data_IF_729626508981
#
_entry.id   IF_729626508981
#
_cell.length_a   1.000
_cell.length_b   1.000
_cell.length_c   1.000
_cell.angle_alpha   90.00
_cell.angle_beta   90.00
_cell.angle_gamma   90.00
#
_symmetry.space_group_name_H-M   'P 1'
#
loop_
_entity.id
_entity.type
_entity.pdbx_description
1 polymer ?
#
# COMPACT_ATOMS: atom_id res chain seq x y z
N UNK A 1 16.58 -60.31 -20.86
CA UNK A 1 15.87 -61.52 -20.20
C UNK A 1 14.40 -61.09 -19.89
N UNK A 2 14.01 -62.25 -20.31
CA UNK A 2 12.64 -62.11 -20.21
C UNK A 2 12.34 -62.78 -18.89
N UNK A 3 10.81 -62.30 -18.07
CA UNK A 3 10.09 -62.67 -17.25
C UNK A 3 9.07 -62.17 -17.96
N UNK A 4 7.81 -63.10 -17.45
CA UNK A 4 6.07 -62.50 -18.18
C UNK A 4 5.21 -63.16 -16.73
N UNK A 5 4.57 -62.51 -15.88
CA UNK A 5 3.30 -63.09 -15.25
C UNK A 5 2.51 -61.85 -15.25
N UNK A 6 1.59 -61.28 -15.62
CA UNK A 6 0.24 -62.15 -15.68
C UNK A 6 -0.99 -62.55 -15.01
N UNK A 7 -2.62 -62.32 -15.41
CA UNK A 7 -3.66 -62.42 -14.26
C UNK A 7 -4.11 -61.33 -13.70
N UNK A 8 -4.96 -60.68 -14.22
CA UNK A 8 -6.00 -60.33 -14.27
C UNK A 8 -7.47 -60.76 -13.46
N UNK A 9 -8.42 -60.06 -13.10
CA UNK A 9 -9.55 -59.45 -14.07
C UNK A 9 -10.56 -58.42 -13.41
N UNK A 10 -11.09 -57.79 -14.38
CA UNK A 10 -12.64 -57.09 -14.58
C UNK A 10 -13.52 -57.27 -14.12
N UNK A 11 -13.96 -55.49 -13.56
CA UNK A 11 -15.86 -55.72 -13.72
C UNK A 11 -16.00 -54.47 -14.40
N UNK A 12 -17.07 -55.04 -15.35
CA UNK A 12 -17.28 -53.46 -15.98
C UNK A 12 -19.03 -52.67 -15.94
N UNK A 13 -19.40 -52.01 -15.89
CA UNK A 13 -20.53 -51.15 -15.91
C UNK A 13 -20.31 -49.78 -16.88
N UNK A 14 -21.18 -49.95 -18.06
CA UNK A 14 -21.77 -48.76 -18.98
C UNK A 14 -22.98 -48.67 -18.55
N UNK A 15 -23.17 -47.00 -18.43
CA UNK A 15 -24.75 -46.79 -18.75
C UNK A 15 -24.71 -45.02 -19.48
N UNK A 16 -24.99 -45.17 -20.84
CA UNK A 16 -24.99 -43.64 -21.87
C UNK A 16 -26.01 -43.03 -21.16
N UNK A 17 -26.10 -41.95 -21.55
CA UNK A 17 -27.55 -41.21 -21.24
C UNK A 17 -27.13 -39.54 -21.76
N UNK A 18 -27.91 -39.68 -22.97
CA UNK A 18 -28.47 -38.35 -24.18
C UNK A 18 -30.28 -38.28 -24.38
N UNK A 19 -30.76 -37.07 -24.65
CA UNK A 19 -30.18 -35.46 -24.95
C UNK A 19 -31.50 -34.80 -24.95
N UNK A 20 -30.62 -33.56 -24.81
CA UNK A 20 -32.06 -32.39 -25.53
C UNK A 20 -33.59 -31.93 -24.87
N UNK A 21 -33.81 -31.14 -24.78
CA UNK A 21 -34.78 -29.99 -24.94
C UNK A 21 -36.13 -30.59 -25.46
N UNK A 22 -37.37 -29.89 -24.99
CA UNK A 22 -38.43 -29.67 -25.30
C UNK A 22 -39.01 -28.20 -24.84
N UNK A 23 -40.35 -27.72 -25.55
CA UNK A 23 -40.42 -26.23 -25.20
C UNK A 23 -42.19 -26.34 -25.05
N UNK A 24 -42.22 -24.62 -24.41
CA UNK A 24 -43.75 -24.09 -24.19
C UNK A 24 -45.01 -24.44 -24.07
N UNK A 25 -45.85 -23.99 -22.99
CA UNK A 25 -46.50 -23.22 -23.65
C UNK A 25 -47.31 -22.98 -21.90
N UNK A 26 -47.96 -21.74 -21.76
CA UNK A 26 -48.58 -20.92 -20.77
C UNK A 26 -50.10 -21.31 -20.29
N UNK A 27 -50.94 -21.12 -18.73
CA UNK A 27 -51.73 -20.54 -18.82
C UNK A 27 -51.77 -19.80 -17.45
N UNK A 28 -52.13 -18.47 -17.77
CA UNK A 28 -52.77 -17.68 -16.60
C UNK A 28 -53.33 -17.90 -15.71
N UNK A 29 -53.35 -17.47 -14.86
CA UNK A 29 -54.99 -16.33 -14.54
C UNK A 29 -54.50 -15.43 -13.42
N UNK A 30 -54.88 -13.71 -14.19
CA UNK A 30 -54.60 -12.37 -13.60
C UNK A 30 -55.79 -12.31 -12.00
N UNK A 31 -55.11 -11.65 -11.20
CA UNK A 31 -55.83 -11.27 -9.96
C UNK A 31 -55.30 -10.38 -9.03
N UNK A 32 -55.19 -8.82 -9.66
CA UNK A 32 -55.03 -7.87 -8.90
C UNK A 32 -54.74 -7.70 -7.52
N UNK A 33 -53.64 -7.36 -6.29
CA UNK A 33 -54.14 -6.31 -5.61
C UNK A 33 -52.20 -5.67 -4.94
N UNK A 34 -52.21 -4.43 -5.35
CA UNK A 34 -51.81 -3.27 -5.04
C UNK A 34 -50.87 -3.60 -3.47
N UNK A 35 -49.96 -3.62 -3.55
CA UNK A 35 -49.26 -3.43 -2.52
C UNK A 35 -48.35 -2.53 -2.92
N UNK A 36 -47.73 -1.41 -1.83
CA UNK A 36 -46.59 -0.26 -2.70
C UNK A 36 -45.17 -1.07 -1.80
N UNK A 37 -44.64 -1.10 -2.73
CA UNK A 37 -42.96 -1.32 -2.27
C UNK A 37 -42.45 0.37 -1.19
N UNK A 38 -42.81 -0.02 0.25
CA UNK A 38 -42.06 0.92 1.07
C UNK A 38 -40.48 0.83 0.98
N UNK A 39 -39.99 2.15 0.10
CA UNK A 39 -38.50 2.15 -0.02
C UNK A 39 -38.33 2.38 1.05
N UNK A 40 -37.89 1.78 1.86
CA UNK A 40 -36.93 1.44 3.32
C UNK A 40 -35.07 1.58 2.87
N UNK A 41 -35.29 2.80 2.46
CA UNK A 41 -33.76 3.23 1.99
C UNK A 41 -32.99 3.55 3.57
N UNK A 42 -32.95 2.14 4.37
CA UNK A 42 -32.11 1.84 5.26
C UNK A 42 -30.66 2.23 4.45
N UNK A 43 -29.94 3.38 4.65
CA UNK A 43 -28.56 3.71 3.99
C UNK A 43 -27.47 2.66 4.58
N UNK A 44 -26.59 2.12 4.06
CA UNK A 44 -26.14 1.31 4.81
C UNK A 44 -24.89 2.49 5.43
N UNK A 45 -25.48 2.15 6.67
CA UNK A 45 -24.28 2.68 8.31
C UNK A 45 -22.58 2.53 7.74
N UNK A 46 -21.99 3.37 7.10
CA UNK A 46 -21.01 2.90 6.35
C UNK A 46 -20.14 3.22 8.10
N UNK A 47 -19.78 1.48 8.40
CA UNK A 47 -19.17 1.91 9.57
C UNK A 47 -18.00 1.92 9.34
N UNK A 48 -16.82 2.38 9.15
CA UNK A 48 -15.18 2.12 9.34
C UNK A 48 -14.56 0.83 9.52
N UNK A 49 -13.90 0.55 8.46
CA UNK A 49 -13.18 -0.83 8.20
C UNK A 49 -12.27 -0.89 8.92
N UNK A 50 -12.45 -1.34 10.75
CA UNK A 50 -11.06 -1.38 11.33
C UNK A 50 -11.74 -2.98 12.39
N UNK A 51 -12.64 -3.65 11.36
CA UNK A 51 -13.51 -4.92 12.86
C UNK A 51 -12.30 -6.10 12.80
N UNK A 52 -10.49 -6.42 12.29
CA UNK A 52 -10.10 -7.00 12.68
C UNK A 52 -9.88 -7.82 14.15
N UNK A 53 -9.32 -8.52 14.25
CA UNK A 53 -9.15 -9.00 15.89
C UNK A 53 -7.52 -8.77 15.86
N UNK A 54 -6.89 -8.71 17.42
CA UNK A 54 -5.27 -8.27 17.55
C UNK A 54 -5.26 -9.97 17.52
N UNK A 55 -3.75 -10.06 17.07
CA UNK A 55 -2.84 -11.12 17.70
C UNK A 55 -1.87 -10.53 18.69
N UNK A 56 -1.82 -11.81 19.21
CA UNK A 56 -0.48 -11.36 20.36
C UNK A 56 0.76 -11.31 18.96
N UNK A 57 1.35 -9.82 19.44
CA UNK A 57 2.92 -10.01 18.59
C UNK A 57 4.24 -10.36 19.13
N UNK A 58 4.01 -10.98 20.21
CA UNK A 58 5.40 -11.76 20.69
C UNK A 58 5.06 -13.06 20.64
N UNK A 59 4.05 -13.75 19.20
CA UNK A 59 4.51 -14.91 18.98
C UNK A 59 4.72 -14.73 16.94
N UNK A 60 4.97 -13.54 16.93
CA UNK A 60 5.62 -13.05 15.57
C UNK A 60 7.21 -12.88 15.78
N UNK A 61 7.38 -12.34 17.06
CA UNK A 61 8.71 -11.29 17.31
C UNK A 61 9.67 -12.51 16.96
N UNK A 62 10.96 -12.30 16.28
CA UNK A 62 12.27 -12.70 16.28
C UNK A 62 13.48 -11.95 16.01
N UNK A 63 13.81 -12.04 17.59
CA UNK A 63 14.90 -11.42 18.46
C UNK A 63 15.82 -11.58 17.55
N UNK A 64 16.59 -13.20 17.74
CA UNK A 64 18.01 -13.64 17.60
C UNK A 64 17.88 -14.27 15.63
N UNK A 65 18.35 -13.89 15.03
CA UNK A 65 18.20 -14.29 14.00
C UNK A 65 20.00 -14.36 13.26
N UNK A 66 20.12 -15.52 12.95
CA UNK A 66 22.24 -15.57 12.53
C UNK A 66 21.89 -14.72 11.30
N UNK A 67 21.32 -14.30 10.30
CA UNK A 67 21.52 -13.74 9.03
C UNK A 67 20.12 -12.96 8.82
N UNK A 68 19.57 -11.86 9.84
CA UNK A 68 18.50 -11.51 9.04
C UNK A 68 18.24 -10.25 10.35
N UNK A 69 17.01 -9.36 10.15
CA UNK A 69 16.78 -8.20 10.86
C UNK A 69 15.97 -8.06 12.17
N UNK A 70 16.45 -7.85 13.25
CA UNK A 70 15.16 -8.20 14.43
C UNK A 70 13.81 -7.69 14.13
N UNK A 71 13.22 -8.70 14.21
CA UNK A 71 11.73 -8.14 13.91
C UNK A 71 10.29 -8.93 14.18
N UNK A 72 9.19 -8.74 13.87
CA UNK A 72 8.28 -9.20 13.37
C UNK A 72 7.61 -9.71 12.29
N UNK A 73 8.19 -11.40 12.15
CA UNK A 73 7.83 -11.86 10.67
C UNK A 73 6.69 -12.78 10.67
N UNK A 74 5.49 -12.36 9.65
CA UNK A 74 4.72 -13.33 9.25
C UNK A 74 4.57 -13.52 7.51
N UNK A 75 3.57 -14.94 7.26
CA UNK A 75 3.14 -14.81 5.89
C UNK A 75 1.51 -14.44 5.92
N UNK A 76 1.13 -14.26 4.70
CA UNK A 76 -0.20 -14.04 4.62
C UNK A 76 -0.83 -15.80 4.46
N UNK A 77 -2.11 -15.99 4.74
CA UNK A 77 -2.90 -17.12 5.22
C UNK A 77 -2.57 -17.93 3.58
N UNK A 78 -2.82 -16.87 2.44
CA UNK A 78 -2.39 -17.68 0.99
C UNK A 78 -1.21 -18.14 0.61
N UNK A 79 -0.49 -17.45 1.28
CA UNK A 79 0.93 -17.97 1.27
C UNK A 79 2.13 -16.93 -0.05
N UNK A 80 1.04 -16.32 -0.89
CA UNK A 80 1.38 -15.35 -1.90
C UNK A 80 2.35 -14.59 -1.21
N UNK A 81 2.17 -13.83 -0.26
CA UNK A 81 3.59 -12.51 0.50
C UNK A 81 4.19 -13.36 2.15
N UNK A 82 4.80 -12.59 2.41
CA UNK A 82 5.54 -12.54 3.38
C UNK A 82 5.90 -11.42 3.80
N UNK A 83 5.95 -11.00 4.73
CA UNK A 83 6.24 -9.39 5.37
C UNK A 83 6.76 -9.56 6.78
N UNK A 84 7.24 -8.29 7.15
CA UNK A 84 8.48 -7.87 8.50
C UNK A 84 7.38 -6.76 8.87
N UNK A 85 7.62 -6.34 10.14
CA UNK A 85 7.74 -5.01 11.09
C UNK A 85 9.32 -5.22 11.99
N UNK A 86 9.86 -4.66 11.29
CA UNK A 86 11.43 -4.48 11.77
C UNK A 86 11.41 -3.72 13.45
N UNK A 87 12.37 -4.42 13.94
CA UNK A 87 12.34 -3.56 15.92
C UNK A 87 12.94 -1.85 15.45
N UNK A 88 13.98 -2.04 14.53
CA UNK A 88 14.29 -1.05 13.58
C UNK A 88 14.56 -0.59 12.42
N UNK A 89 14.09 0.56 12.49
CA UNK A 89 14.12 0.90 10.53
C UNK A 89 15.22 0.63 9.68
N UNK A 90 15.19 -0.49 8.52
CA UNK A 90 16.11 -0.87 7.90
C UNK A 90 16.66 -0.01 7.10
N UNK A 91 17.73 0.46 7.36
CA UNK A 91 18.58 1.89 6.48
C UNK A 91 18.83 1.07 5.02
N UNK A 92 18.10 1.60 4.23
CA UNK A 92 18.38 1.63 2.73
C UNK A 92 19.05 2.86 1.88
N UNK A 93 19.71 2.26 1.07
CA UNK A 93 20.39 3.62 0.54
C UNK A 93 20.32 5.51 0.35
N UNK A 94 18.67 5.28 0.40
CA UNK A 94 17.99 6.67 0.52
C UNK A 94 16.76 6.68 0.96
N UNK A 95 16.47 5.90 2.10
CA UNK A 95 15.33 5.95 3.05
C UNK A 95 15.37 5.01 4.14
N UNK A 96 14.55 4.84 5.03
CA UNK A 96 14.20 3.52 6.08
C UNK A 96 13.08 3.23 6.09
N UNK A 97 13.38 1.93 6.29
CA UNK A 97 11.50 0.95 6.02
C UNK A 97 11.56 0.56 7.22
N UNK A 98 10.06 0.89 7.92
CA UNK A 98 9.97 0.26 8.96
C UNK A 98 9.08 -1.21 9.37
N UNK A 99 7.99 -1.08 8.01
CA UNK A 99 7.66 -2.56 7.76
C UNK A 99 7.19 -2.73 5.90
N UNK A 100 7.32 -3.82 5.75
CA UNK A 100 6.92 -4.15 4.28
C UNK A 100 6.23 -5.79 4.44
N UNK A 101 5.97 -6.17 2.87
CA UNK A 101 5.59 -7.21 2.34
C UNK A 101 5.99 -7.01 0.68
N UNK A 102 6.31 -8.68 0.64
CA UNK A 102 7.53 -9.28 -0.84
C UNK A 102 6.52 -10.61 -1.21
N UNK A 103 6.45 -10.55 -2.08
CA UNK A 103 5.66 -11.71 -3.08
C UNK A 103 5.24 -11.37 -4.47
N UNK A 104 4.69 -12.32 -5.41
CA UNK A 104 4.41 -12.04 -6.81
C UNK A 104 3.51 -11.37 -6.89
N UNK A 105 2.56 -10.41 -7.58
CA UNK A 105 1.59 -9.57 -7.82
C UNK A 105 1.26 -9.70 -9.44
N UNK A 106 0.32 -9.93 -9.66
CA UNK A 106 -0.08 -9.49 -11.11
C UNK A 106 0.04 -8.29 -11.45
N UNK A 107 -0.82 -7.30 -10.97
CA UNK A 107 -0.52 -5.73 -11.13
C UNK A 107 0.11 -4.99 -9.97
N UNK A 108 1.13 -4.23 -10.90
CA UNK A 108 2.06 -3.50 -9.59
C UNK A 108 1.02 -2.32 -9.88
N UNK A 109 1.60 -1.05 -8.76
CA UNK A 109 0.73 -0.08 -8.09
C UNK A 109 0.76 0.88 -9.49
N UNK A 110 0.00 2.13 -9.69
CA UNK A 110 -0.08 3.11 -10.60
C UNK A 110 0.92 3.96 -10.72
N UNK A 111 1.56 3.91 -11.79
CA UNK A 111 2.60 4.82 -11.87
C UNK A 111 4.20 4.52 -11.46
N UNK A 112 3.89 2.58 -11.42
CA UNK A 112 4.75 2.38 -10.71
C UNK A 112 5.10 1.41 -12.24
N UNK A 113 7.02 0.81 -12.27
CA UNK A 113 7.33 -0.11 -13.66
C UNK A 113 7.18 -1.77 -12.92
N UNK A 114 6.61 -2.30 -14.03
CA UNK A 114 6.82 -4.31 -13.59
C UNK A 114 8.17 -4.75 -13.30
N UNK A 115 8.48 -4.98 -11.99
CA UNK A 115 10.04 -6.00 -11.52
C UNK A 115 9.93 -6.29 -13.51
N UNK A 116 11.20 -6.14 -14.21
CA UNK A 116 11.39 -6.61 -15.54
C UNK A 116 12.49 -7.24 -15.29
N UNK A 117 12.50 -8.90 -15.54
CA UNK A 117 13.12 -10.20 -16.10
C UNK A 117 14.30 -9.35 -16.84
N UNK A 118 15.62 -9.78 -16.21
CA UNK A 118 16.88 -9.55 -17.57
C UNK A 118 17.08 -10.70 -17.75
N UNK A 119 17.27 -11.00 -18.95
CA UNK A 119 17.89 -12.38 -19.82
C UNK A 119 18.84 -12.78 -18.97
N UNK A 120 18.59 -14.29 -18.41
CA UNK A 120 19.18 -15.02 -17.91
C UNK A 120 19.20 -14.97 -16.23
N UNK A 121 18.80 -13.91 -15.81
CA UNK A 121 18.84 -13.77 -14.10
C UNK A 121 17.35 -14.01 -13.82
N UNK A 122 17.39 -14.44 -12.30
CA UNK A 122 16.11 -14.55 -11.65
C UNK A 122 15.39 -13.01 -12.12
N UNK A 123 14.22 -13.45 -11.97
CA UNK A 123 13.33 -11.92 -11.75
C UNK A 123 13.20 -11.41 -10.39
N UNK A 124 13.71 -9.92 -9.90
CA UNK A 124 13.50 -9.63 -8.80
C UNK A 124 11.92 -9.55 -8.35
N UNK A 125 11.86 -9.81 -7.03
CA UNK A 125 10.55 -9.58 -7.11
C UNK A 125 9.99 -8.32 -6.18
N UNK A 126 8.83 -8.15 -6.70
CA UNK A 126 7.76 -6.89 -6.04
C UNK A 126 7.43 -7.34 -3.95
N UNK A 127 8.26 -5.74 -4.01
CA UNK A 127 8.59 -5.67 -2.37
C UNK A 127 7.77 -4.12 -2.22
N UNK A 128 6.79 -4.07 -1.35
CA UNK A 128 6.05 -2.83 -0.38
C UNK A 128 6.48 -2.51 0.69
N UNK A 129 6.84 -1.53 1.15
CA UNK A 129 7.15 -0.59 1.98
C UNK A 129 6.79 0.30 3.14
N UNK A 130 6.54 0.80 3.55
CA UNK A 130 6.10 1.33 5.10
C UNK A 130 7.63 2.23 5.04
N UNK A 131 7.91 3.27 4.73
CA UNK A 131 9.20 4.01 5.09
C UNK A 131 8.62 5.49 6.07
N UNK A 132 9.35 5.92 6.01
CA UNK A 132 9.34 7.36 7.38
C UNK A 132 8.50 8.59 5.88
N UNK A 133 8.53 8.22 4.87
CA UNK A 133 8.75 9.31 4.21
C UNK A 133 7.49 8.60 2.58
N UNK A 134 6.74 7.79 3.44
CA UNK A 134 5.22 7.43 2.94
C UNK A 134 5.53 5.66 2.77
N UNK A 135 4.41 5.49 1.69
CA UNK A 135 4.63 4.26 0.94
C UNK A 135 5.40 4.14 -0.09
N UNK A 136 5.79 2.58 -0.29
CA UNK A 136 6.96 2.61 -1.44
C UNK A 136 6.69 1.17 -2.16
N UNK A 137 7.11 1.03 -3.75
CA UNK A 137 7.57 0.07 -4.28
C UNK A 137 8.51 -0.60 -4.74
N UNK A 138 9.50 -1.08 -4.83
CA UNK A 138 10.20 -1.42 -5.00
C UNK A 138 11.09 -2.77 -5.56
N UNK A 139 11.89 -3.31 -6.73
CA UNK A 139 11.91 -4.51 -7.17
C UNK A 139 13.48 -4.95 -6.77
N UNK A 140 13.24 -6.08 -5.92
CA UNK A 140 14.78 -6.53 -5.21
C UNK A 140 15.18 -7.88 -5.54
N UNK A 141 16.02 -8.17 -5.54
CA UNK A 141 16.36 -10.10 -5.37
C UNK A 141 16.83 -10.53 -4.32
N UNK A 142 16.97 -9.79 -3.12
CA UNK A 142 16.99 -10.29 -1.96
C UNK A 142 15.37 -10.39 -0.89
N UNK A 143 15.39 -11.25 0.04
CA UNK A 143 14.25 -11.63 0.59
C UNK A 143 14.19 -10.35 1.75
N UNK A 144 14.14 -9.45 1.93
CA UNK A 144 14.19 -8.57 2.99
C UNK A 144 12.85 -8.84 3.57
N UNK A 145 11.90 -9.45 3.35
CA UNK A 145 10.41 -9.51 3.99
C UNK A 145 10.34 -10.47 4.49
N UNK A 146 11.24 -11.84 4.59
CA UNK A 146 11.03 -13.36 3.94
C UNK A 146 11.19 -13.54 5.70
N UNK A 147 12.18 -13.25 6.44
CA UNK A 147 12.51 -13.77 7.39
C UNK A 147 13.17 -15.25 8.02
N UNK A 148 13.72 -15.96 8.99
CA UNK A 148 14.44 -17.17 8.95
C UNK A 148 13.09 -18.32 8.49
N UNK A 149 13.57 -18.75 7.90
CA UNK A 149 12.91 -20.57 7.55
C UNK A 149 11.16 -20.40 7.34
N UNK A 150 10.28 -21.15 8.35
CA UNK A 150 8.91 -21.10 8.41
C UNK A 150 8.68 -20.12 9.22
N UNK A 151 8.17 -19.10 8.83
CA UNK A 151 7.43 -17.50 9.46
C UNK A 151 6.00 -18.07 9.81
N UNK A 152 5.13 -17.25 11.37
CA UNK A 152 3.97 -18.30 11.18
C UNK A 152 2.83 -17.06 10.63
N UNK A 153 1.75 -17.73 9.69
CA UNK A 153 0.78 -16.96 9.19
C UNK A 153 -0.31 -16.22 10.01
N UNK A 154 -0.24 -14.59 9.96
CA UNK A 154 -1.22 -13.93 10.41
C UNK A 154 -2.66 -14.38 10.01
N UNK A 155 -3.75 -14.86 10.60
CA UNK A 155 -4.85 -15.26 10.31
C UNK A 155 -5.65 -14.11 9.41
N UNK A 156 -7.03 -14.64 8.88
CA UNK A 156 -7.34 -13.87 8.02
C UNK A 156 -8.49 -13.51 9.24
N UNK A 157 -9.07 -11.93 9.19
CA UNK A 157 -9.48 -10.90 9.68
C UNK A 157 -9.03 -10.95 11.26
N UNK A 158 -7.83 -10.94 11.27
CA UNK A 158 -6.90 -10.36 12.11
C UNK A 158 -5.71 -9.62 11.83
N UNK A 159 -5.10 -8.90 12.94
CA UNK A 159 -4.13 -8.00 12.53
C UNK A 159 -2.85 -8.04 13.61
N UNK A 160 -1.40 -7.91 13.22
CA UNK A 160 -0.55 -7.55 14.35
C UNK A 160 -0.66 -5.66 13.94
N UNK A 161 -0.26 -5.48 14.82
CA UNK A 161 0.08 -3.93 15.67
C UNK A 161 1.34 -4.04 16.22
N UNK A 162 2.22 -3.25 15.91
CA UNK A 162 3.90 -3.39 16.27
C UNK A 162 4.28 -1.86 16.16
N UNK A 163 4.56 -0.67 17.34
CA UNK A 163 4.18 0.65 17.11
C UNK A 163 3.56 1.34 16.32
N UNK A 164 4.01 2.00 14.99
CA UNK A 164 3.11 2.66 14.35
C UNK A 164 2.39 1.87 13.57
N UNK A 165 3.07 0.73 13.36
CA UNK A 165 2.69 -0.04 12.05
C UNK A 165 1.22 -0.97 12.41
N UNK A 166 0.12 -1.30 11.83
CA UNK A 166 -0.99 -2.38 12.08
C UNK A 166 -0.56 -3.09 10.39
N UNK A 167 -0.74 -4.19 10.80
CA UNK A 167 -1.04 -5.11 9.37
C UNK A 167 -2.35 -6.23 9.14
N UNK A 168 -2.94 -5.53 8.69
CA UNK A 168 -4.23 -6.46 8.72
C UNK A 168 -4.30 -7.48 7.47
N UNK A 169 -4.79 -8.72 7.93
CA UNK A 169 -5.16 -9.74 7.00
C UNK A 169 -6.38 -9.81 6.75
N UNK A 170 -7.04 -9.98 5.36
CA UNK A 170 -8.05 -10.43 5.19
C UNK A 170 -7.82 -11.33 3.43
N UNK A 171 -8.99 -11.76 3.66
CA UNK A 171 -9.10 -13.31 1.79
C UNK A 171 -8.91 -12.36 0.80
N UNK A 172 -9.00 -10.93 0.64
CA UNK A 172 -8.76 -10.33 -0.57
C UNK A 172 -7.67 -9.56 -0.33
N UNK A 173 -6.11 -9.83 0.57
CA UNK A 173 -5.42 -9.06 0.51
C UNK A 173 -4.88 -8.90 1.88
N UNK A 174 -3.84 -8.19 1.97
CA UNK A 174 -3.11 -7.50 3.73
C UNK A 174 -2.77 -6.11 3.08
N UNK A 175 -3.25 -5.19 3.97
CA UNK A 175 -3.11 -4.23 4.53
C UNK A 175 -2.28 -4.09 5.46
N UNK A 176 -1.06 -3.21 5.10
CA UNK A 176 -0.06 -2.33 6.38
C UNK A 176 -0.46 -0.94 5.95
N UNK A 177 -0.57 -0.01 7.10
CA UNK A 177 -0.72 1.26 7.33
C UNK A 177 0.25 1.66 8.57
N UNK A 178 0.73 2.94 8.45
CA UNK A 178 1.29 3.69 9.32
C UNK A 178 0.06 4.24 10.42
N UNK A 179 0.00 4.22 11.55
CA UNK A 179 -1.43 4.28 12.34
C UNK A 179 -0.93 6.16 12.75
N UNK A 180 0.31 6.84 12.20
CA UNK A 180 0.36 8.01 12.46
C UNK A 180 0.06 9.10 11.48
N UNK A 181 0.03 8.34 10.34
CA UNK A 181 0.72 9.20 8.87
C UNK A 181 -0.70 8.84 8.12
N UNK A 182 -1.44 7.87 8.54
CA UNK A 182 -2.43 7.20 7.65
C UNK A 182 -1.67 6.71 5.99
N UNK A 183 0.02 6.43 6.17
CA UNK A 183 0.24 5.78 5.06
C UNK A 183 -0.33 4.59 4.51
N UNK A 184 -0.25 3.66 3.56
CA UNK A 184 -0.55 2.28 4.23
C UNK A 184 0.00 1.70 2.46
N UNK A 185 -0.23 0.65 2.32
CA UNK A 185 -0.01 0.11 1.19
C UNK A 185 -0.85 -1.67 1.43
N UNK A 186 -1.63 -1.98 -0.03
CA UNK A 186 -2.33 -3.61 -0.21
C UNK A 186 -2.05 -4.05 -1.02
N UNK A 187 -1.60 -5.25 -0.91
CA UNK A 187 -1.21 -6.21 -1.84
C UNK A 187 -2.06 -7.85 -2.19
N UNK A 188 -2.46 -8.39 -2.96
CA UNK A 188 -3.02 -9.09 -3.32
C UNK A 188 -2.06 -10.12 -3.96
N UNK A 189 -2.61 -10.97 -4.53
CA UNK A 189 -1.94 -11.61 -5.85
C UNK A 189 -2.24 -11.39 -7.20
N UNK A 190 -3.72 -10.79 -7.00
CA UNK A 190 -4.23 -9.68 -8.34
C UNK A 190 -3.79 -8.05 -8.45
N UNK A 191 -3.65 -7.10 -7.29
CA UNK A 191 -3.61 -6.01 -7.35
C UNK A 191 -2.85 -5.85 -6.26
N UNK A 192 -2.26 -4.78 -6.43
CA UNK A 192 -1.60 -3.78 -5.12
C UNK A 192 -1.82 -2.25 -5.33
N UNK A 193 -1.92 -1.33 -4.16
CA UNK A 193 -2.11 -0.21 -4.14
C UNK A 193 -0.76 0.59 -2.66
N UNK A 194 -0.22 1.84 -3.12
CA UNK A 194 0.13 2.65 -2.25
C UNK A 194 -0.68 3.88 -2.21
N UNK A 195 -0.54 4.14 -0.45
CA UNK A 195 -1.62 5.10 -0.57
C UNK A 195 -0.78 6.39 0.35
N UNK A 196 -0.42 7.77 0.28
CA UNK A 196 0.71 8.23 1.46
C UNK A 196 -0.16 8.63 2.59
N UNK A 197 -1.15 8.74 2.10
CA UNK A 197 -2.43 9.51 3.87
C UNK A 197 -3.61 9.63 3.19
N UNK A 198 -4.55 9.44 4.15
CA UNK A 198 -5.89 10.23 4.13
C UNK A 198 -6.79 9.57 2.83
N UNK A 199 -6.64 7.75 3.37
CA UNK A 199 -7.77 7.31 2.45
C UNK A 199 -9.50 7.14 3.88
N UNK A 200 -9.39 7.96 3.67
CA UNK A 200 -11.00 8.23 4.75
C UNK A 200 -10.83 9.97 5.54
N UNK A 201 -10.39 10.05 6.20
CA UNK A 201 -10.80 11.16 7.12
C UNK A 201 -9.57 11.96 7.62
N UNK A 202 -8.65 12.25 6.71
CA UNK A 202 -7.63 13.31 6.66
C UNK A 202 -7.89 14.94 6.34
N UNK A 203 -7.57 15.80 7.34
CA UNK A 203 -7.75 16.95 7.29
C UNK A 203 -7.14 17.91 6.58
N UNK A 204 -7.67 17.81 5.07
CA UNK A 204 -7.12 18.52 3.96
C UNK A 204 -7.06 20.23 4.24
N UNK A 205 -5.55 20.43 4.13
CA UNK A 205 -5.42 21.62 4.03
C UNK A 205 -5.22 22.27 2.73
N UNK A 206 -5.39 23.51 2.01
CA UNK A 206 -4.70 23.86 1.21
C UNK A 206 -3.50 24.63 1.12
N UNK A 207 -2.53 24.07 -0.01
CA UNK A 207 -0.91 24.78 0.45
C UNK A 207 -1.34 26.52 -0.11
N UNK A 208 -0.58 27.04 1.03
CA UNK A 208 -0.65 28.62 0.83
C UNK A 208 0.42 29.26 -0.51
N UNK A 209 -0.50 29.68 -1.05
CA UNK A 209 0.76 30.83 -2.14
C UNK A 209 1.81 31.51 -0.83
N UNK A 210 2.54 31.14 -1.09
CA UNK A 210 4.50 31.66 -0.16
C UNK A 210 5.37 32.19 -1.50
N UNK A 211 4.61 32.43 -2.53
CA UNK A 211 5.46 32.74 -3.93
C UNK A 211 5.93 34.39 -3.97
N UNK A 212 7.33 34.84 -3.66
CA UNK A 212 7.45 36.19 -3.20
C UNK A 212 7.29 36.28 -1.87
N UNK A 213 7.54 35.84 -1.13
CA UNK A 213 7.30 35.62 0.35
C UNK A 213 9.30 35.24 0.36
N UNK A 214 9.79 35.93 1.63
CA UNK A 214 11.15 35.84 1.88
C UNK A 214 11.06 34.17 2.77
N UNK A 215 12.17 33.04 2.79
CA UNK A 215 12.11 31.92 2.91
C UNK A 215 11.35 31.93 4.37
N UNK A 216 12.01 32.31 5.70
CA UNK A 216 11.46 32.30 6.47
C UNK A 216 9.92 33.06 7.00
N UNK A 217 9.46 33.49 6.19
CA UNK A 217 7.96 33.79 6.19
C UNK A 217 7.09 33.02 5.80
N UNK A 218 7.73 32.51 4.36
CA UNK A 218 7.09 31.19 3.50
C UNK A 218 7.27 30.23 5.07
N UNK A 219 8.00 29.90 5.42
CA UNK A 219 8.03 28.58 6.70
C UNK A 219 7.27 28.66 7.41
N UNK A 220 6.75 30.01 8.10
CA UNK A 220 6.22 30.32 8.98
C UNK A 220 4.60 30.11 8.55
N UNK A 221 4.32 30.74 7.06
CA UNK A 221 2.76 30.68 6.67
C UNK A 221 2.12 29.14 6.47
N UNK A 222 3.89 28.42 6.28
CA UNK A 222 3.22 27.03 5.77
C UNK A 222 2.91 26.29 7.25
N UNK A 223 3.78 26.58 8.70
CA UNK A 223 4.09 25.80 9.69
C UNK A 223 2.48 26.30 10.84
N UNK A 224 1.30 27.37 10.20
CA UNK A 224 0.86 28.10 10.89
C UNK A 224 -0.63 27.25 9.59
N UNK A 225 -0.60 27.01 8.61
CA UNK A 225 -1.28 26.32 7.52
C UNK A 225 -1.09 25.13 8.69
N UNK A 226 -0.12 24.50 9.05
CA UNK A 226 0.33 23.11 9.63
C UNK A 226 0.90 21.88 8.80
N UNK A 227 1.73 22.82 7.36
CA UNK A 227 2.49 21.93 6.71
C UNK A 227 3.82 22.21 6.74
N UNK A 228 4.56 21.13 6.11
CA UNK A 228 6.68 21.52 6.46
C UNK A 228 6.94 21.99 5.58
N UNK A 229 7.99 22.60 5.43
CA UNK A 229 8.50 23.46 4.44
C UNK A 229 10.27 22.70 4.61
N UNK A 230 10.52 22.74 2.83
CA UNK A 230 11.99 22.56 2.88
C UNK A 230 12.28 23.75 1.91
N UNK A 231 13.12 24.57 2.06
CA UNK A 231 14.33 25.41 1.33
C UNK A 231 15.19 24.56 0.24
N UNK A 232 15.14 24.89 -0.75
CA UNK A 232 16.27 24.94 -1.56
C UNK A 232 16.65 26.02 -2.60
N UNK A 233 17.62 26.33 -2.23
CA UNK A 233 18.79 27.56 -2.69
C UNK A 233 18.78 27.99 -1.45
N UNK A 234 19.61 29.81 -1.72
CA UNK A 234 19.87 30.65 -0.67
C UNK A 234 18.62 31.30 0.03
N UNK A 235 19.04 31.90 1.31
CA UNK A 235 17.83 32.58 2.19
C UNK A 235 17.88 34.13 2.56
N UNK A 236 18.88 34.24 1.99
CA UNK A 236 18.91 36.09 2.30
C UNK A 236 19.43 36.57 1.20
N UNK A 237 20.96 37.28 0.55
CA UNK A 237 20.83 38.08 -0.60
C UNK A 237 21.31 36.87 -1.67
N UNK A 238 20.88 37.65 -3.26
CA UNK A 238 21.43 37.00 -4.35
C UNK A 238 23.09 36.78 -4.68
N UNK A 239 23.27 36.79 -5.70
CA UNK A 239 24.69 37.22 -6.12
C UNK A 239 24.51 38.40 -6.54
N UNK A 240 23.40 39.52 -7.22
CA UNK A 240 23.18 40.54 -7.68
C UNK A 240 22.62 41.63 -6.37
N UNK A 241 23.23 41.14 -4.93
CA UNK A 241 22.67 41.51 -3.80
C UNK A 241 21.39 41.99 -3.03
N UNK A 242 20.42 41.48 -4.69
CA UNK A 242 18.79 41.65 -4.47
C UNK A 242 18.61 40.11 -3.20
N UNK A 243 17.05 40.20 -3.07
CA UNK A 243 16.44 39.40 -1.48
C UNK A 243 16.24 38.20 -2.49
N UNK A 244 16.84 36.70 -1.96
CA UNK A 244 15.99 35.49 -1.85
C UNK A 244 14.87 35.53 -1.59
N UNK A 245 13.29 35.06 -2.43
CA UNK A 245 12.29 35.03 -1.95
C UNK A 245 11.97 33.73 -2.90
N UNK A 246 10.66 33.24 -2.69
CA UNK A 246 10.48 31.75 -2.79
C UNK A 246 9.71 31.93 -4.50
N UNK A 247 10.60 31.71 -5.32
CA UNK A 247 10.16 31.90 -6.64
C UNK A 247 9.69 30.61 -7.16
N UNK A 248 9.46 29.65 -6.63
CA UNK A 248 8.51 27.97 -6.89
C UNK A 248 8.24 27.76 -5.72
N UNK A 249 7.17 27.18 -5.58
CA UNK A 249 6.79 25.87 -4.78
C UNK A 249 5.82 24.77 -5.21
N UNK A 250 6.14 23.42 -4.99
CA UNK A 250 5.68 22.42 -4.75
C UNK A 250 5.50 21.65 -3.49
N UNK A 251 4.37 21.13 -3.32
CA UNK A 251 2.48 20.80 -4.46
C UNK A 251 2.34 22.38 -4.29
N UNK A 252 1.78 23.17 -5.67
CA UNK A 252 1.22 24.62 -6.13
C UNK A 252 0.07 24.63 -5.01
N UNK A 253 0.49 26.36 -4.99
CA UNK A 253 -0.72 26.93 -4.31
C UNK A 253 -2.20 26.28 -4.67
N UNK A 254 -3.10 26.88 -3.46
CA UNK A 254 -4.30 26.22 -3.78
C UNK A 254 -4.05 24.31 -3.76
N UNK A 255 -3.75 24.17 -3.85
CA UNK A 255 -3.87 22.38 -4.11
C UNK A 255 -4.04 21.68 -2.40
N UNK A 256 -4.74 20.86 -2.53
CA UNK A 256 -5.26 20.13 -1.21
C UNK A 256 -4.11 19.00 -0.91
N UNK A 257 -3.68 18.87 0.29
CA UNK A 257 -3.32 18.27 1.12
C UNK A 257 -3.37 17.77 2.53
N UNK A 258 -2.41 16.76 2.61
CA UNK A 258 -2.82 16.55 3.88
C UNK A 258 -2.03 17.47 5.21
N UNK A 259 -2.74 17.88 6.20
CA UNK A 259 -1.74 18.45 7.40
C UNK A 259 -0.36 17.57 7.81
N UNK A 260 0.61 18.20 7.47
CA UNK A 260 1.98 17.73 7.89
C UNK A 260 2.73 17.30 6.45
N UNK A 261 2.24 17.71 5.09
CA UNK A 261 2.59 17.13 3.87
C UNK A 261 3.73 18.55 3.96
N UNK A 262 5.01 17.48 3.20
CA UNK A 262 6.41 18.71 3.02
C UNK A 262 6.26 19.28 1.91
N UNK A 263 5.95 20.53 1.96
CA UNK A 263 5.91 21.80 0.51
C UNK A 263 7.79 22.34 0.39
N UNK A 264 8.17 21.54 -0.90
CA UNK A 264 9.37 22.16 -1.44
C UNK A 264 9.27 24.07 -1.99
N UNK A 265 10.34 24.78 -1.15
CA UNK A 265 10.27 25.74 -1.83
C UNK A 265 11.79 25.87 -2.48
N UNK A 266 11.89 26.02 -3.53
CA UNK A 266 12.82 26.81 -4.81
C UNK A 266 12.77 28.31 -4.13
N UNK A 267 14.05 28.67 -4.09
CA UNK A 267 14.21 30.12 -3.59
C UNK A 267 15.14 30.90 -5.17
N UNK A 268 14.83 32.53 -5.16
CA UNK A 268 15.52 32.98 -6.65
C UNK A 268 15.48 34.31 -6.47
N UNK A 269 16.42 34.97 -6.03
CA UNK A 269 16.88 36.45 -6.29
C UNK A 269 15.39 37.20 -7.07
N UNK A 270 14.90 37.95 -6.67
CA UNK A 270 13.80 38.74 -7.35
C UNK A 270 14.21 39.92 -8.14
N UNK A 271 13.37 39.57 -9.46
CA UNK A 271 13.99 39.62 -10.95
C UNK A 271 14.74 38.88 -12.09
N UNK A 272 15.27 37.78 -10.83
CA UNK A 272 15.73 36.59 -11.74
C UNK A 272 15.25 35.12 -11.79
N UNK A 273 15.68 34.21 -11.95
CA UNK A 273 14.74 32.74 -12.00
C UNK A 273 14.93 32.04 -10.03
N UNK A 274 14.20 30.96 -10.19
CA UNK A 274 14.37 30.23 -9.34
C UNK A 274 15.58 29.35 -9.75
N UNK A 275 16.54 28.82 -8.55
CA UNK A 275 18.10 28.51 -8.39
C UNK A 275 18.85 29.52 -8.68
N UNK A 276 18.50 30.88 -8.70
CA UNK A 276 19.62 32.10 -8.58
C UNK A 276 19.56 32.28 -7.38
N UNK A 277 19.23 32.11 -6.77
CA UNK A 277 19.89 31.67 -4.84
C UNK A 277 20.05 29.77 -4.64
#
# INVERSE_FOLDING_TARGET
MRVVVAVAATLTALLSGCSSEQPDTATEPTATTTAAPTTGTTAPTTTAPSTGEPVDAAAYHLADTPTGTPGYYFRTPSGNFRCAIFDEPLALADTAVEAGCQGRVAAVPDGEQPCAETSGAQPPMPAFGLSLDGPRFACTTEGLFYGPGDIAALPYDSYLEVGNVRCLSREVGITCEQRESGASFFVSKESSRLESSGGADATLVAVPDVRGERPIRAENLLAEAGLLAKVVGGTDRGPHDGQCVVAEQDPAAGTKVTAGTLVTLTTGEVGFGAGSC
#
